data_IF_479641236413
#
_entry.id   IF_479641236413
#
_cell.length_a   1.000
_cell.length_b   1.000
_cell.length_c   1.000
_cell.angle_alpha   90.00
_cell.angle_beta   90.00
_cell.angle_gamma   90.00
#
_symmetry.space_group_name_H-M   'P 1'
#
loop_
_entity.id
_entity.type
_entity.pdbx_description
1 polymer ?
#
# COMPACT_ATOMS: atom_id res chain seq x y z
N UNK A 1 -0.95 -9.19 -9.56
CA UNK A 1 -0.27 -9.30 -8.33
C UNK A 1 -0.17 -7.86 -7.14
N UNK A 2 0.54 -7.75 -6.60
CA UNK A 2 0.77 -6.27 -5.74
C UNK A 2 1.58 -5.14 -6.72
N UNK A 3 2.50 -5.83 -7.54
CA UNK A 3 3.43 -5.53 -8.23
C UNK A 3 2.54 -5.02 -9.45
N UNK A 4 1.98 -5.64 -10.07
CA UNK A 4 0.88 -5.47 -11.93
C UNK A 4 0.31 -3.82 -10.75
N UNK A 5 -0.04 -3.88 -10.23
CA UNK A 5 -0.82 -2.62 -9.29
C UNK A 5 -0.25 -1.46 -9.56
N UNK A 6 1.36 -1.19 -8.96
CA UNK A 6 2.31 -0.15 -9.17
C UNK A 6 2.89 -0.23 -10.53
N UNK A 7 2.51 -0.89 -11.10
CA UNK A 7 2.89 -1.06 -12.52
C UNK A 7 1.19 -0.34 -13.61
N UNK A 8 0.36 -0.27 -13.21
CA UNK A 8 -0.57 0.22 -13.34
C UNK A 8 -0.90 1.76 -13.04
N UNK A 9 -0.46 2.01 -11.63
CA UNK A 9 -0.23 3.15 -11.38
C UNK A 9 0.33 4.40 -12.12
N UNK A 10 2.15 3.28 -12.11
CA UNK A 10 2.91 4.47 -12.98
C UNK A 10 2.65 4.65 -14.47
N UNK A 11 1.47 4.15 -14.97
CA UNK A 11 0.90 4.02 -16.23
C UNK A 11 -0.50 5.04 -16.21
N UNK A 12 -1.03 5.14 -15.01
CA UNK A 12 -1.94 5.93 -14.78
C UNK A 12 -1.83 7.55 -15.06
N UNK A 13 -2.69 8.22 -15.94
CA UNK A 13 -2.73 9.12 -16.93
C UNK A 13 -3.15 10.39 -15.56
N UNK A 14 -4.56 9.82 -14.89
CA UNK A 14 -5.15 10.42 -14.12
C UNK A 14 -4.49 10.27 -12.36
N UNK A 15 -4.23 11.58 -11.48
CA UNK A 15 -3.84 11.68 -10.49
C UNK A 15 -4.57 10.44 -9.70
N UNK A 16 -6.25 10.83 -9.62
CA UNK A 16 -6.90 9.86 -8.72
C UNK A 16 -7.16 8.20 -9.31
N UNK A 17 -6.47 8.03 -10.36
CA UNK A 17 -6.53 6.08 -10.77
C UNK A 17 -5.41 5.71 -10.83
N UNK A 18 -4.07 6.77 -10.87
CA UNK A 18 -2.67 6.12 -9.91
C UNK A 18 -3.11 6.21 -8.26
N UNK A 19 -4.02 7.02 -7.45
CA UNK A 19 -3.89 7.27 -6.46
C UNK A 19 -4.22 5.41 -5.76
N UNK A 20 -5.69 5.23 -6.58
CA UNK A 20 -6.17 4.33 -6.16
C UNK A 20 -5.28 2.78 -6.62
N UNK A 21 -4.85 2.93 -7.57
CA UNK A 21 -3.73 1.28 -7.84
C UNK A 21 -3.17 1.45 -6.59
N UNK A 22 -1.58 2.80 -6.37
CA UNK A 22 -0.91 2.36 -5.41
C UNK A 22 -1.58 1.92 -4.20
N UNK A 23 -2.74 2.34 -3.78
CA UNK A 23 -3.14 1.95 -2.31
C UNK A 23 -3.75 0.31 -2.56
N UNK A 24 -4.24 -0.17 -3.33
CA UNK A 24 -4.56 -1.47 -3.92
C UNK A 24 -3.22 -2.20 -3.93
N UNK A 25 -2.55 -1.71 -4.47
CA UNK A 25 -1.03 -2.57 -4.18
C UNK A 25 -0.62 -2.55 -2.67
N UNK A 26 -0.33 -1.24 -2.30
CA UNK A 26 -0.17 -1.76 -1.02
C UNK A 26 -1.19 -2.65 0.26
N UNK A 27 -2.26 -2.49 -0.38
CA UNK A 27 -3.26 -3.84 0.40
C UNK A 27 -3.19 -4.78 0.38
N UNK A 28 -3.17 -5.42 -1.00
CA UNK A 28 -2.70 -6.52 -1.36
C UNK A 28 -1.35 -7.07 -1.12
N UNK A 29 -0.14 -6.18 -1.06
CA UNK A 29 0.96 -6.69 -0.41
C UNK A 29 0.65 -6.92 1.27
N UNK A 30 0.12 -6.01 1.91
CA UNK A 30 -0.23 -6.01 3.47
C UNK A 30 -1.66 -7.50 3.98
N UNK A 31 -2.09 -7.88 2.84
CA UNK A 31 -3.16 -8.50 3.32
C UNK A 31 -2.07 -10.46 3.10
N UNK A 32 -0.99 -10.51 2.10
CA UNK A 32 -0.38 -11.17 1.83
C UNK A 32 0.65 -11.92 2.73
N UNK A 33 1.37 -10.82 3.34
CA UNK A 33 1.76 -10.93 4.53
C UNK A 33 1.53 -11.49 5.78
N UNK A 34 0.16 -10.92 5.92
CA UNK A 34 -0.84 -11.15 6.90
C UNK A 34 -1.36 -12.80 7.45
N UNK A 35 -1.47 -13.29 5.65
CA UNK A 35 -1.89 -14.65 5.24
C UNK A 35 -0.60 -15.41 5.40
N UNK A 36 0.61 -15.31 5.20
CA UNK A 36 1.61 -16.15 5.45
C UNK A 36 2.06 -16.04 7.15
N UNK A 37 1.67 -14.91 7.51
CA UNK A 37 1.55 -14.86 9.00
C UNK A 37 0.56 -15.27 9.85
N UNK A 38 -0.24 -15.92 10.11
CA UNK A 38 -1.38 -16.65 10.67
C UNK A 38 -1.47 -16.61 12.17
N UNK A 39 -1.87 -15.52 12.77
CA UNK A 39 -2.09 -15.86 14.71
C UNK A 39 -2.12 -16.81 15.07
N UNK A 40 -1.38 -16.94 16.37
CA UNK A 40 -1.78 -18.22 17.27
C UNK A 40 -2.98 -18.13 18.13
N UNK A 41 -3.17 -17.23 17.76
CA UNK A 41 -5.01 -17.17 19.03
C UNK A 41 -6.01 -17.68 18.46
N UNK A 42 -7.21 -17.78 18.30
CA UNK A 42 -7.92 -18.39 18.00
C UNK A 42 -8.93 -17.12 17.67
N UNK A 43 -9.41 -16.93 16.53
CA UNK A 43 -10.32 -15.45 16.20
C UNK A 43 -11.66 -15.27 17.24
N UNK A 44 -11.28 -14.42 18.31
CA UNK A 44 -12.17 -13.87 19.67
C UNK A 44 -13.48 -13.32 18.58
N UNK A 45 -15.05 -14.72 19.03
CA UNK A 45 -15.81 -14.77 18.21
C UNK A 45 -16.99 -13.52 18.23
N UNK A 46 -16.45 -12.14 18.64
CA UNK A 46 -17.25 -11.00 18.86
C UNK A 46 -16.87 -9.69 18.37
N UNK A 47 -15.46 -9.33 17.96
CA UNK A 47 -14.84 -8.37 17.12
C UNK A 47 -15.11 -8.45 16.09
N UNK A 48 -15.49 -7.23 15.41
CA UNK A 48 -15.35 -6.40 14.15
C UNK A 48 -14.25 -6.91 13.61
N UNK A 49 -14.19 -6.96 12.33
CA UNK A 49 -13.09 -7.63 11.33
C UNK A 49 -12.12 -5.57 11.41
N UNK A 50 -11.06 -6.18 11.99
CA UNK A 50 -9.93 -5.54 11.83
C UNK A 50 -9.48 -5.21 10.67
N UNK A 51 -9.09 -3.99 9.84
CA UNK A 51 -8.25 -3.55 8.68
C UNK A 51 -7.18 -4.21 9.16
N UNK A 52 -6.29 -4.64 7.91
CA UNK A 52 -5.04 -4.83 7.34
C UNK A 52 -4.11 -4.54 8.00
N UNK A 53 -4.63 -2.41 8.08
CA UNK A 53 -3.20 -1.76 8.73
C UNK A 53 -3.79 -1.73 10.44
N UNK A 54 -5.15 -2.11 10.94
CA UNK A 54 -5.16 -2.54 12.25
C UNK A 54 -4.73 -3.84 12.74
N UNK A 55 -4.33 -4.49 12.15
CA UNK A 55 -3.66 -5.78 11.70
C UNK A 55 -2.02 -5.72 11.68
N UNK A 56 -1.56 -5.21 10.77
CA UNK A 56 -0.18 -5.00 10.79
C UNK A 56 0.93 -5.09 11.83
N UNK A 57 0.73 -3.81 12.71
CA UNK A 57 1.40 -3.40 13.54
C UNK A 57 1.82 -4.73 14.41
N UNK A 58 0.51 -5.64 14.63
CA UNK A 58 1.17 -6.27 15.50
C UNK A 58 1.85 -8.02 15.39
N UNK A 59 1.20 -8.17 13.76
CA UNK A 59 1.93 -9.25 12.87
C UNK A 59 3.66 -8.73 12.75
N UNK A 60 3.97 -7.25 12.26
CA UNK A 60 5.25 -6.80 11.70
C UNK A 60 5.45 -5.53 12.07
N UNK A 61 5.98 -5.18 13.43
CA UNK A 61 6.20 -4.03 14.52
C UNK A 61 6.96 -3.15 13.53
N UNK A 62 7.79 -3.84 12.64
CA UNK A 62 8.86 -2.44 12.02
C UNK A 62 7.88 -1.95 10.44
N UNK A 63 6.79 -2.44 10.18
CA UNK A 63 5.68 -2.21 9.51
C UNK A 63 4.32 -1.05 9.98
N UNK A 64 5.08 -0.58 11.50
CA UNK A 64 3.90 0.24 12.25
C UNK A 64 3.86 1.76 11.35
N UNK A 65 4.78 2.13 11.19
CA UNK A 65 4.73 3.08 10.68
C UNK A 65 4.10 3.10 9.25
N UNK A 66 4.22 2.60 8.12
CA UNK A 66 3.85 2.01 6.67
C UNK A 66 1.89 2.34 7.25
N UNK A 67 1.62 1.16 7.57
CA UNK A 67 0.50 0.68 8.68
C UNK A 67 -0.43 2.44 8.55
N UNK A 68 0.15 3.58 9.23
CA UNK A 68 -0.22 4.57 9.87
C UNK A 68 -0.27 5.69 8.46
N UNK A 69 1.02 5.55 7.78
CA UNK A 69 0.83 6.10 6.34
C UNK A 69 -0.39 5.52 5.53
N UNK A 70 -0.60 4.28 5.11
CA UNK A 70 -1.66 4.13 4.48
C UNK A 70 -3.20 3.62 5.05
N UNK A 71 -3.73 3.77 6.45
CA UNK A 71 -4.59 4.05 7.23
C UNK A 71 -5.36 5.48 7.04
N UNK A 72 -4.14 6.39 6.39
CA UNK A 72 -4.67 8.10 6.34
C UNK A 72 -5.12 8.11 5.25
N UNK A 73 -3.86 7.93 4.29
CA UNK A 73 -4.34 7.41 2.64
C UNK A 73 -5.67 7.30 2.27
N UNK A 74 -6.27 5.93 2.98
CA UNK A 74 -7.67 5.52 3.22
C UNK A 74 -8.82 6.64 2.72
N UNK A 75 -8.84 7.49 3.64
CA UNK A 75 -9.89 8.87 3.66
C UNK A 75 -10.27 9.13 1.98
N UNK A 76 -9.24 9.48 1.51
CA UNK A 76 -9.06 10.25 0.17
C UNK A 76 -9.18 9.11 -0.87
N UNK A 77 -8.89 7.87 -1.02
CA UNK A 77 -9.24 6.59 -1.01
C UNK A 77 -10.82 6.73 -1.36
N UNK A 78 -11.25 6.92 -0.27
CA UNK A 78 -12.54 7.01 -0.31
C UNK A 78 -13.52 7.88 -1.00
N UNK A 79 -13.01 8.73 -0.82
CA UNK A 79 -13.69 9.94 -1.42
C UNK A 79 -13.38 10.11 -2.95
N UNK A 80 -12.27 9.39 -3.58
CA UNK A 80 -12.11 9.50 -4.91
C UNK A 80 -13.38 8.11 -5.16
N UNK A 81 -13.30 7.04 -5.02
CA UNK A 81 -14.25 6.01 -4.86
C UNK A 81 -16.25 6.51 -4.98
N UNK A 82 -16.60 7.65 -4.08
CA UNK A 82 -17.33 8.51 -4.43
C UNK A 82 -17.60 9.01 -5.09
N UNK A 83 -17.05 9.24 -5.95
CA UNK A 83 -16.54 10.56 -7.06
C UNK A 83 -16.22 11.76 -7.42
N UNK A 84 -15.13 11.83 -5.93
CA UNK A 84 -14.33 13.31 -5.93
C UNK A 84 -13.26 12.95 -6.49
N UNK A 85 -12.94 12.57 -7.60
CA UNK A 85 -11.83 12.61 -7.97
C UNK A 85 -10.60 13.75 -7.90
N UNK A 86 -11.29 15.04 -7.79
CA UNK A 86 -9.97 16.06 -7.42
C UNK A 86 -9.60 16.22 -6.37
N UNK A 87 -9.86 15.19 -5.12
CA UNK A 87 -9.77 15.62 -3.37
C UNK A 87 -7.73 15.08 -3.61
N UNK A 88 -7.23 14.48 -4.70
CA UNK A 88 -5.35 14.02 -4.64
C UNK A 88 -5.14 15.15 -5.92
N UNK A 89 -4.14 15.68 -5.79
CA UNK A 89 -3.29 15.99 -6.84
C UNK A 89 -2.06 15.23 -7.69
N UNK A 90 -1.63 15.70 -8.10
CA UNK A 90 -0.73 14.72 -9.04
C UNK A 90 0.63 13.87 -8.33
N UNK A 91 1.33 15.32 -7.18
CA UNK A 91 1.72 15.29 -6.68
C UNK A 91 1.81 13.79 -4.78
N UNK A 92 0.27 14.62 -4.55
CA UNK A 92 0.18 13.44 -4.03
C UNK A 92 -0.05 12.01 -4.26
N UNK A 93 -0.55 11.87 -5.73
CA UNK A 93 -0.59 10.20 -6.61
C UNK A 93 0.98 9.90 -6.29
N UNK A 94 1.83 10.58 -6.63
CA UNK A 94 3.31 10.06 -7.04
C UNK A 94 4.09 10.03 -5.30
N UNK A 95 3.68 10.65 -4.40
CA UNK A 95 4.03 10.47 -2.98
C UNK A 95 3.81 9.24 -2.74
N UNK A 96 2.02 8.85 -3.19
CA UNK A 96 1.81 8.00 -2.54
C UNK A 96 2.36 6.41 -2.91
N UNK A 97 2.19 6.38 -4.67
CA UNK A 97 2.82 5.53 -5.58
C UNK A 97 4.25 5.06 -5.16
N UNK A 98 5.49 5.73 -4.74
CA UNK A 98 6.53 6.03 -4.16
C UNK A 98 6.48 5.13 -3.21
N UNK A 99 5.77 5.29 -1.86
CA UNK A 99 5.58 4.83 -0.83
C UNK A 99 5.07 3.49 -0.79
N UNK A 100 3.88 3.38 -1.52
CA UNK A 100 3.58 1.77 -1.93
C UNK A 100 4.56 0.88 -2.50
N UNK A 101 5.75 1.64 -3.66
CA UNK A 101 6.93 0.99 -3.94
C UNK A 101 7.82 0.57 -2.80
N UNK A 102 7.82 1.30 -1.83
CA UNK A 102 8.90 1.17 -0.66
C UNK A 102 8.02 0.00 0.18
N UNK A 103 7.04 0.03 0.08
CA UNK A 103 6.33 -0.64 1.39
C UNK A 103 5.90 -2.06 0.70
N UNK A 104 5.84 -2.36 -0.25
CA UNK A 104 5.66 -3.31 -1.64
C UNK A 104 6.54 -4.51 -1.54
N UNK A 105 7.73 -3.46 -1.81
CA UNK A 105 9.35 -4.28 -1.48
C UNK A 105 9.97 -4.73 -0.01
N UNK A 106 9.20 -4.21 0.42
CA UNK A 106 9.94 -4.27 2.15
C UNK A 106 8.89 -5.85 2.60
N UNK A 107 7.51 -6.03 1.78
CA UNK A 107 6.77 -7.19 2.01
C UNK A 107 7.58 -7.94 1.57
N UNK A 108 7.96 -8.21 0.29
CA UNK A 108 8.58 -8.91 -0.57
C UNK A 108 9.18 -9.77 -0.04
N UNK A 109 10.66 -8.52 0.29
CA UNK A 109 11.86 -8.80 1.31
C UNK A 109 11.56 -9.72 2.78
N UNK A 110 10.40 -9.32 3.48
CA UNK A 110 9.75 -10.43 4.74
C UNK A 110 9.29 -11.45 4.27
N UNK A 111 9.07 -11.90 3.08
CA UNK A 111 8.41 -13.25 2.36
C UNK A 111 9.55 -13.71 1.58
N UNK A 112 10.60 -13.71 1.85
CA UNK A 112 11.91 -13.90 1.01
C UNK A 112 11.36 -14.45 -0.56
N UNK A 113 10.67 -13.11 -1.32
CA UNK A 113 9.75 -13.24 -2.57
C UNK A 113 11.06 -12.38 -3.18
N UNK A 114 11.87 -12.33 -4.20
CA UNK A 114 12.81 -11.71 -4.82
C UNK A 114 11.97 -10.29 -5.58
N UNK A 115 12.52 -9.22 -5.10
CA UNK A 115 11.56 -7.70 -5.18
C UNK A 115 12.41 -7.43 -6.22
N UNK A 116 11.31 -7.01 -7.51
CA UNK A 116 11.92 -6.77 -8.41
C UNK A 116 11.82 -4.86 -8.12
N UNK A 117 13.76 -4.83 -7.97
CA UNK A 117 14.01 -3.07 -7.48
C UNK A 117 13.93 -2.35 -8.68
N UNK A 118 12.30 -1.65 -8.55
CA UNK A 118 12.51 -0.18 -9.48
C UNK A 118 13.39 0.92 -8.98
N UNK A 119 14.17 0.83 -9.62
CA UNK A 119 15.79 1.96 -9.81
C UNK A 119 15.18 3.35 -9.45
N UNK A 120 15.35 3.61 -8.38
CA UNK A 120 15.35 5.55 -8.75
C UNK A 120 16.60 5.77 -9.64
N UNK A 121 15.35 6.31 -10.56
CA UNK A 121 16.07 7.35 -11.62
C UNK A 121 16.41 8.30 -11.18
N UNK A 122 17.82 8.83 -10.10
CA UNK A 122 18.65 9.87 -9.87
C UNK A 122 19.00 10.48 -11.35
N UNK A 123 18.21 11.37 -11.66
CA UNK A 123 18.41 12.42 -12.64
C UNK A 123 17.71 13.36 -12.66
N UNK A 124 18.25 15.01 -11.72
CA UNK A 124 18.01 15.84 -12.35
C UNK A 124 19.52 17.11 -11.68
N UNK A 125 20.72 16.93 -12.10
CA UNK A 125 21.43 17.68 -12.56
C UNK A 125 21.59 18.82 -13.53
N UNK A 126 20.69 20.10 -13.60
CA UNK A 126 21.63 21.27 -14.33
C UNK A 126 21.64 22.31 -13.58
#
# INVERSE_FOLDING_TARGET
MARDLLDEAAEASAPADRYLAAHLAALRAGAALLAARPEEEPPSRARKPRSVWERLPKTEPELTEWAAVFAASAVKRQSIEAGLAHVVNAAEADDLHSDAEVFVSAIEYLLDIPAQQSLPLSTRAS
#
